data_IF_785212279912
#
_entry.id   IF_785212279912
#
_cell.length_a   1.000
_cell.length_b   1.000
_cell.length_c   1.000
_cell.angle_alpha   90.00
_cell.angle_beta   90.00
_cell.angle_gamma   90.00
#
_symmetry.space_group_name_H-M   'P 1'
#
loop_
_entity.id
_entity.type
_entity.pdbx_description
1 polymer ?
#
# COMPACT_ATOMS: atom_id res chain seq x y z
N UNK A 1 -23.96 -0.55 -11.52
CA UNK A 1 -22.73 -1.69 -10.80
C UNK A 1 -21.04 -0.97 -11.18
N UNK A 2 -20.77 -0.83 -9.93
CA UNK A 2 -19.22 -0.05 -9.71
C UNK A 2 -18.44 -0.92 -9.54
N UNK A 3 -17.60 -0.80 -10.14
CA UNK A 3 -16.53 -1.62 -9.55
C UNK A 3 -14.85 -1.12 -9.71
N UNK A 4 -14.59 -1.02 -8.05
CA UNK A 4 -13.56 -0.32 -7.78
C UNK A 4 -12.25 -1.14 -7.15
N UNK A 5 -10.54 -1.71 -7.83
CA UNK A 5 -9.78 -1.85 -6.93
C UNK A 5 -8.55 -1.05 -6.66
N UNK A 6 -8.38 -1.51 -5.51
CA UNK A 6 -7.83 -0.64 -4.31
C UNK A 6 -7.01 -1.55 -3.82
N UNK A 7 -5.69 -1.41 -3.12
CA UNK A 7 -5.34 -1.96 -1.89
C UNK A 7 -6.13 -2.30 -0.40
N UNK A 8 -6.37 -3.09 -0.22
CA UNK A 8 -7.04 -3.92 0.66
C UNK A 8 -6.61 -2.78 1.91
N UNK A 9 -7.56 -2.93 2.86
CA UNK A 9 -7.35 -2.14 3.93
C UNK A 9 -6.50 -2.91 5.41
N UNK A 10 -6.60 -4.28 4.76
CA UNK A 10 -5.27 -5.26 5.53
C UNK A 10 -3.82 -5.42 4.67
N UNK A 11 -3.40 -4.56 3.58
CA UNK A 11 -2.43 -4.55 2.64
C UNK A 11 -1.03 -3.72 3.64
N UNK A 12 -0.02 -4.18 3.36
CA UNK A 12 1.15 -3.24 3.43
C UNK A 12 0.77 -2.14 3.30
N UNK A 13 0.39 -1.96 2.36
CA UNK A 13 0.59 -0.41 1.76
C UNK A 13 -0.87 0.60 3.50
N UNK A 14 -1.90 -0.54 3.35
CA UNK A 14 -2.39 0.36 4.44
C UNK A 14 -1.76 0.28 5.86
N UNK A 15 -0.60 -0.27 6.23
CA UNK A 15 0.52 0.23 7.27
C UNK A 15 1.38 1.19 6.94
N UNK A 16 1.52 1.04 6.25
CA UNK A 16 2.93 1.83 5.56
C UNK A 16 2.21 3.42 5.23
N UNK A 17 1.11 3.46 4.49
CA UNK A 17 0.61 4.81 4.26
C UNK A 17 -0.15 5.22 5.91
N UNK A 18 -0.66 4.26 6.74
CA UNK A 18 -0.81 5.11 7.67
C UNK A 18 -0.24 5.83 8.71
N UNK A 19 1.24 5.09 8.64
CA UNK A 19 2.38 5.52 9.49
C UNK A 19 3.05 6.32 8.92
N UNK A 20 3.45 6.56 7.89
CA UNK A 20 4.12 7.52 7.06
C UNK A 20 3.69 8.23 5.89
N UNK A 21 2.40 8.76 5.51
CA UNK A 21 1.42 9.39 4.83
C UNK A 21 1.81 10.57 4.90
N UNK A 22 1.81 11.05 6.34
CA UNK A 22 2.13 12.90 6.37
C UNK A 22 3.66 13.07 5.59
N UNK A 23 4.70 12.22 6.06
CA UNK A 23 6.38 12.61 5.59
C UNK A 23 6.34 12.08 4.32
N UNK A 24 5.37 11.21 3.38
CA UNK A 24 5.77 11.09 2.19
C UNK A 24 5.23 11.78 1.12
N UNK A 25 5.17 11.94 -0.03
CA UNK A 25 4.86 12.68 -1.27
C UNK A 25 3.17 12.80 -1.34
N UNK A 26 2.27 13.23 0.26
CA UNK A 26 0.85 13.54 -0.11
C UNK A 26 0.97 14.52 -0.75
N UNK A 27 0.03 14.72 -2.13
CA UNK A 27 -0.30 16.06 -2.44
C UNK A 27 -1.41 15.71 -3.34
N UNK A 28 -2.04 16.98 -3.98
CA UNK A 28 -3.44 16.86 -4.38
C UNK A 28 -3.98 15.95 -5.37
N UNK A 29 -2.82 15.31 -5.75
CA UNK A 29 -2.66 14.45 -7.09
C UNK A 29 -2.93 13.14 -6.33
N UNK A 30 -2.42 12.64 -5.14
CA UNK A 30 -2.48 11.29 -4.85
C UNK A 30 -2.66 11.26 -3.17
N UNK A 31 -4.08 10.58 -3.12
CA UNK A 31 -4.51 10.03 -1.71
C UNK A 31 -4.34 8.78 -1.09
N UNK A 32 -3.70 8.44 0.04
CA UNK A 32 -3.10 7.30 0.10
C UNK A 32 -4.90 6.65 0.69
N UNK A 33 -5.51 6.29 0.01
CA UNK A 33 -6.80 5.50 0.22
C UNK A 33 -6.63 3.85 -0.05
N UNK A 34 -7.53 3.16 0.75
CA UNK A 34 -7.60 2.01 0.59
C UNK A 34 -9.02 1.51 0.13
N UNK A 35 -9.16 0.10 -0.16
CA UNK A 35 -10.73 -0.10 0.10
C UNK A 35 -11.29 -0.13 1.53
N UNK A 36 -10.79 -0.02 2.38
CA UNK A 36 -11.26 0.11 3.36
C UNK A 36 -11.98 1.39 3.53
N UNK A 37 -11.05 2.50 3.50
CA UNK A 37 -11.46 4.05 3.09
C UNK A 37 -12.75 4.08 2.51
N UNK A 38 -13.06 3.37 1.33
CA UNK A 38 -14.07 3.53 0.45
C UNK A 38 -15.03 2.97 1.14
N UNK A 39 -14.94 1.56 1.47
CA UNK A 39 -16.21 0.66 2.51
C UNK A 39 -16.84 1.73 3.74
N UNK A 40 -15.82 2.32 4.33
CA UNK A 40 -16.73 2.97 5.16
C UNK A 40 -17.28 4.28 4.81
N UNK A 41 -17.08 5.41 3.73
CA UNK A 41 -17.34 6.08 2.99
C UNK A 41 -18.78 5.40 2.35
N UNK A 42 -18.81 4.70 2.07
CA UNK A 42 -20.10 3.58 1.28
C UNK A 42 -21.21 3.39 2.23
N UNK A 43 -20.48 2.78 3.69
CA UNK A 43 -21.52 1.89 4.64
C UNK A 43 -22.24 3.95 5.23
N UNK A 44 -21.41 4.83 5.55
CA UNK A 44 -22.10 6.15 5.72
C UNK A 44 -23.35 6.76 5.04
N UNK A 45 -22.61 6.65 3.29
CA UNK A 45 -24.02 6.91 3.08
C UNK A 45 -24.98 5.75 2.66
N UNK A 46 -25.08 5.27 3.48
CA UNK A 46 -26.27 3.96 3.75
C UNK A 46 -26.39 3.02 2.30
N UNK A 47 -24.91 3.20 1.46
CA UNK A 47 -24.93 2.18 -0.11
C UNK A 47 -24.62 1.12 0.34
N UNK A 48 -25.03 -0.06 -0.17
CA UNK A 48 -24.82 -1.23 -0.37
C UNK A 48 -23.88 -1.55 -1.23
N UNK A 49 -23.26 -2.30 -0.71
CA UNK A 49 -21.33 -2.89 -1.40
C UNK A 49 -21.50 -4.31 -0.86
N UNK A 50 -20.60 -5.18 -2.02
CA UNK A 50 -19.36 -6.34 -1.15
C UNK A 50 -18.50 -5.74 -1.51
N UNK A 51 -17.57 -6.55 -0.35
CA UNK A 51 -16.37 -6.62 -0.99
C UNK A 51 -15.56 -8.13 -1.12
N UNK A 52 -14.34 -7.94 -2.33
CA UNK A 52 -13.82 -8.96 -2.53
C UNK A 52 -12.18 -9.08 -2.61
N UNK A 53 -11.48 -10.05 -1.81
CA UNK A 53 -9.89 -10.02 -1.25
C UNK A 53 -9.53 -10.57 -2.02
N UNK A 54 -8.73 -10.11 -3.11
CA UNK A 54 -8.22 -10.68 -4.10
C UNK A 54 -6.48 -10.93 -3.75
N UNK A 55 -5.72 -11.69 -3.13
CA UNK A 55 -4.32 -11.71 -3.02
C UNK A 55 -3.33 -11.82 -3.99
N UNK A 56 -2.17 -10.66 -3.39
CA UNK A 56 -1.16 -10.38 -4.61
C UNK A 56 -0.14 -10.04 -3.40
N UNK A 57 0.71 -10.75 -3.91
CA UNK A 57 2.37 -10.44 -3.39
C UNK A 57 3.08 -9.34 -4.54
N UNK A 58 4.50 -8.59 -4.13
CA UNK A 58 4.89 -7.99 -4.28
C UNK A 58 6.65 -8.29 -3.59
N UNK A 59 7.31 -9.10 -4.33
CA UNK A 59 8.51 -9.07 -4.08
C UNK A 59 9.49 -7.88 -3.83
N UNK A 60 9.86 -7.42 -2.45
CA UNK A 60 10.93 -6.20 -2.46
C UNK A 60 12.15 -7.21 -1.25
N UNK A 61 12.61 -8.23 -2.07
CA UNK A 61 14.06 -8.70 -1.76
C UNK A 61 15.22 -7.41 -2.04
N UNK A 62 15.31 -7.20 -3.32
CA UNK A 62 16.19 -6.80 -3.78
C UNK A 62 16.23 -5.39 -2.76
N UNK A 63 15.08 -4.22 -2.43
CA UNK A 63 15.49 -3.14 -1.14
C UNK A 63 16.20 -2.86 -0.21
N UNK A 64 16.44 -4.50 0.16
CA UNK A 64 17.29 -4.91 1.03
C UNK A 64 18.91 -5.10 1.00
N UNK A 65 18.81 -4.74 -0.46
CA UNK A 65 20.59 -5.01 -0.96
C UNK A 65 21.15 -4.01 -1.37
N UNK A 66 22.55 -3.29 -0.64
CA UNK A 66 22.72 -2.02 -0.77
C UNK A 66 23.04 -1.83 -2.32
N UNK A 67 22.87 -1.14 -2.95
CA UNK A 67 23.12 -0.50 -4.55
C UNK A 67 22.60 -1.26 -5.58
N UNK A 68 21.76 -2.19 -5.09
CA UNK A 68 20.31 -2.91 -6.04
C UNK A 68 20.08 -1.80 -7.06
N UNK A 69 19.91 -1.83 -7.97
CA UNK A 69 19.04 -0.89 -8.66
C UNK A 69 17.82 -1.17 -9.09
N UNK A 70 17.24 -2.45 -8.72
CA UNK A 70 15.96 -3.00 -8.67
C UNK A 70 15.26 -1.89 -7.38
N UNK A 71 16.21 -3.01 -6.11
CA UNK A 71 15.61 -2.57 -5.24
C UNK A 71 15.52 -1.19 -4.89
N UNK A 72 16.06 -0.05 -5.47
CA UNK A 72 16.28 1.41 -5.47
C UNK A 72 14.65 1.72 -5.99
N UNK A 73 14.83 1.23 -7.22
CA UNK A 73 12.90 1.86 -8.16
C UNK A 73 12.09 0.73 -7.35
N UNK A 74 12.16 -0.02 -6.63
CA UNK A 74 10.71 -0.60 -5.77
C UNK A 74 10.62 0.01 -4.97
N UNK A 75 11.80 0.83 -3.87
CA UNK A 75 11.59 2.05 -2.77
C UNK A 75 11.22 3.94 -2.80
N UNK A 76 11.44 3.63 -4.78
CA UNK A 76 10.44 4.87 -5.00
C UNK A 76 9.36 4.47 -5.59
N UNK A 77 9.22 3.08 -5.75
CA UNK A 77 7.99 3.27 -5.74
C UNK A 77 6.57 3.10 -4.61
N UNK A 78 7.19 1.89 -3.80
CA UNK A 78 6.39 2.23 -2.61
C UNK A 78 6.83 3.45 -1.80
N UNK A 79 7.57 4.32 -1.80
CA UNK A 79 7.28 6.01 -1.20
C UNK A 79 6.95 6.61 -1.93
N UNK A 80 6.45 6.74 -3.39
CA UNK A 80 6.47 7.60 -4.33
C UNK A 80 6.56 8.64 -4.50
N UNK A 81 8.33 8.70 -4.33
CA UNK A 81 9.34 9.45 -4.08
C UNK A 81 10.61 8.86 -5.03
N UNK A 82 11.08 9.90 -5.95
CA UNK A 82 12.14 9.82 -6.78
C UNK A 82 13.45 9.84 -6.12
N UNK A 83 14.75 8.59 -6.81
CA UNK A 83 15.46 8.55 -5.59
C UNK A 83 15.36 8.23 -4.38
N UNK A 84 14.28 8.30 -3.71
CA UNK A 84 14.16 7.86 -2.06
C UNK A 84 15.28 7.86 -1.48
N UNK A 85 15.92 6.85 -1.35
CA UNK A 85 17.47 6.44 -0.86
C UNK A 85 18.13 7.80 -0.91
N UNK A 86 18.13 8.65 -1.74
CA UNK A 86 19.24 9.56 -2.10
C UNK A 86 18.34 10.98 -0.75
N UNK A 87 17.17 11.18 -1.09
CA UNK A 87 16.66 12.10 -0.91
C UNK A 87 16.20 12.23 0.33
N UNK A 88 15.70 10.90 0.68
CA UNK A 88 14.87 10.94 2.09
C UNK A 88 15.63 11.48 3.41
N UNK A 89 15.37 11.57 4.78
CA UNK A 89 15.64 12.06 5.38
C UNK A 89 16.29 10.55 6.49
N UNK A 90 17.60 10.25 6.53
CA UNK A 90 17.94 9.16 7.41
C UNK A 90 17.05 8.40 8.14
N UNK A 91 16.41 9.26 9.05
CA UNK A 91 15.60 8.62 10.20
C UNK A 91 14.41 7.98 9.75
N UNK A 92 13.59 8.90 8.42
CA UNK A 92 12.76 7.78 7.45
C UNK A 92 12.85 7.00 7.03
N UNK A 93 13.91 6.88 6.01
CA UNK A 93 14.57 5.54 5.31
C UNK A 93 14.83 4.94 6.68
N UNK A 94 15.59 4.50 7.44
CA UNK A 94 15.71 3.40 8.84
C UNK A 94 14.14 3.33 8.77
N UNK A 95 13.23 4.02 9.68
CA UNK A 95 12.23 3.42 9.50
C UNK A 95 11.25 2.74 8.60
N UNK A 96 11.15 3.23 7.54
CA UNK A 96 10.29 2.86 6.31
C UNK A 96 10.90 1.18 6.13
N UNK A 97 12.44 1.03 6.05
CA UNK A 97 13.27 -0.41 5.40
C UNK A 97 12.76 -1.24 7.23
N UNK A 98 12.70 -0.71 8.52
CA UNK A 98 12.65 -1.31 9.26
C UNK A 98 11.25 -2.16 9.17
N UNK A 99 9.84 -1.15 8.59
CA UNK A 99 8.31 -1.24 8.71
C UNK A 99 8.00 -2.24 7.96
N UNK A 100 9.16 -1.83 6.54
CA UNK A 100 9.05 -2.96 5.13
C UNK A 100 9.22 -4.47 5.59
N UNK A 101 9.84 -4.74 6.59
CA UNK A 101 9.98 -5.83 7.17
C UNK A 101 9.36 -6.59 7.75
N UNK A 102 8.44 -5.59 8.65
CA UNK A 102 7.70 -6.22 9.45
C UNK A 102 6.08 -6.58 8.71
N UNK A 103 5.82 -7.51 10.25
CA UNK A 103 4.59 -8.11 9.74
C UNK A 103 3.72 -7.60 9.17
N UNK A 104 3.18 -6.90 9.69
CA UNK A 104 2.11 -5.68 9.33
C UNK A 104 2.18 -5.08 7.67
N UNK A 105 3.54 -5.17 7.38
CA UNK A 105 3.76 -5.02 5.63
C UNK A 105 4.09 -6.23 5.17
N UNK A 106 4.94 -6.93 5.85
CA UNK A 106 5.34 -8.23 4.44
C UNK A 106 5.71 -9.14 5.62
N UNK A 107 5.70 -10.86 4.60
CA UNK A 107 6.08 -11.95 4.96
C UNK A 107 7.77 -12.31 4.62
N UNK A 108 8.18 -13.55 5.10
CA UNK A 108 9.30 -14.10 4.63
C UNK A 108 8.74 -15.31 4.16
N UNK A 109 9.39 -15.27 2.96
CA UNK A 109 8.71 -16.61 1.88
C UNK A 109 9.81 -16.88 1.30
N UNK A 110 9.95 -18.33 1.69
CA UNK A 110 11.17 -19.17 0.57
C UNK A 110 12.36 -18.00 0.52
N UNK A 111 13.04 -17.23 1.63
CA UNK A 111 14.19 -16.69 1.77
C UNK A 111 14.06 -15.38 1.26
N UNK A 112 12.69 -14.76 0.56
CA UNK A 112 12.51 -13.88 0.10
C UNK A 112 11.28 -13.05 0.54
N UNK A 113 11.81 -11.72 0.79
CA UNK A 113 10.68 -10.30 1.24
C UNK A 113 9.86 -9.78 0.75
N UNK A 114 8.16 -11.14 0.80
CA UNK A 114 6.97 -10.61 0.27
C UNK A 114 6.31 -9.66 0.78
N UNK A 115 6.18 -7.96 0.23
CA UNK A 115 5.46 -7.30 0.59
C UNK A 115 3.87 -7.60 0.10
N UNK A 116 2.66 -7.43 1.26
CA UNK A 116 1.37 -8.05 1.20
C UNK A 116 0.71 -6.44 0.33
N UNK A 117 0.70 -6.90 -0.94
CA UNK A 117 0.59 -6.25 -2.12
C UNK A 117 -1.26 -6.47 -2.15
N UNK A 118 -1.72 -7.03 -1.19
CA UNK A 118 -3.37 -7.81 -1.07
C UNK A 118 -4.29 -6.64 -1.91
N UNK A 119 -5.21 -6.67 -2.79
CA UNK A 119 -6.36 -5.75 -3.65
C UNK A 119 -7.73 -6.01 -2.84
N UNK A 120 -8.20 -5.28 -2.97
CA UNK A 120 -10.22 -5.57 -3.03
C UNK A 120 -10.35 -4.84 -3.78
N UNK A 121 -11.63 -5.69 -4.50
CA UNK A 121 -12.93 -5.32 -5.29
C UNK A 121 -14.08 -5.09 -4.84
N UNK A 122 -14.55 -3.85 -4.84
CA UNK A 122 -15.37 -3.09 -4.11
C UNK A 122 -16.48 -2.74 -5.24
N UNK A 123 -17.92 -4.13 -5.41
CA UNK A 123 -19.04 -4.31 -5.97
C UNK A 123 -19.92 -3.54 -5.49
N UNK A 124 -20.71 -2.18 -5.71
CA UNK A 124 -21.58 -1.72 -5.21
C UNK A 124 -22.37 -1.77 -6.25
N UNK A 125 -23.87 -1.90 -5.69
CA UNK A 125 -24.78 -2.15 -6.36
C UNK A 125 -25.37 -0.81 -6.41
N UNK A 126 -26.49 -0.76 -7.34
CA UNK A 126 -27.63 0.31 -7.77
C UNK A 126 -28.76 0.12 -6.73
N UNK A 127 -29.40 1.00 -6.76
CA UNK A 127 -30.23 1.48 -6.05
C UNK A 127 -31.64 1.06 -6.92
N UNK A 128 -32.17 0.82 -6.93
CA UNK A 128 -33.84 0.41 -7.54
C UNK A 128 -34.61 1.73 -7.13
N UNK A 129 -34.53 2.55 -8.13
CA UNK A 129 -35.52 3.80 -8.10
C UNK A 129 -36.84 3.39 -8.87
#
# INVERSE_FOLDING_TARGET
MFLSHLPSGNSGWSTLWKKHGSRLPLNDLCLYITAGDIADILSSEGATFQSYELPSDMDITECFIDGDRNGDLLLDFLTETCDFNKNAPPELREEIMRDLQSPGCSAAKDGKRIFNNNLSALVVERDEV
#
